data_IF_806707239952
#
_entry.id   IF_806707239952
#
_cell.length_a   1.000
_cell.length_b   1.000
_cell.length_c   1.000
_cell.angle_alpha   90.00
_cell.angle_beta   90.00
_cell.angle_gamma   90.00
#
_symmetry.space_group_name_H-M   'P 1'
#
loop_
_entity.id
_entity.type
_entity.pdbx_description
1 polymer ?
#
# COMPACT_ATOMS: atom_id res chain seq x y z
N UNK A 1 4.50 -18.04 -21.43
CA UNK A 1 5.42 -17.56 -20.08
C UNK A 1 4.60 -16.19 -19.11
N UNK A 2 4.26 -15.98 -18.30
CA UNK A 2 3.52 -15.42 -16.92
C UNK A 2 4.96 -14.26 -16.46
N UNK A 3 4.39 -13.15 -17.08
CA UNK A 3 5.83 -12.36 -16.61
C UNK A 3 5.75 -12.24 -15.53
N UNK A 4 6.60 -12.12 -14.51
CA UNK A 4 6.21 -11.78 -12.99
C UNK A 4 7.09 -10.76 -12.81
N UNK A 5 6.40 -10.05 -12.09
CA UNK A 5 6.33 -8.66 -11.51
C UNK A 5 6.90 -8.90 -9.76
N UNK A 6 6.96 -7.48 -9.67
CA UNK A 6 7.71 -7.53 -7.95
C UNK A 6 7.27 -6.40 -7.44
N UNK A 7 6.75 -5.97 -6.44
CA UNK A 7 6.09 -4.54 -5.85
C UNK A 7 7.31 -4.53 -5.22
N UNK A 8 8.16 -3.34 -4.60
CA UNK A 8 9.07 -2.81 -4.25
C UNK A 8 7.80 -1.65 -3.59
N UNK A 9 7.80 -1.83 -2.27
CA UNK A 9 7.40 -0.74 -1.29
C UNK A 9 8.76 -0.15 0.11
N UNK A 10 8.51 1.00 -0.27
CA UNK A 10 10.04 1.54 0.98
C UNK A 10 8.87 2.52 1.69
N UNK A 11 8.85 2.53 3.20
CA UNK A 11 8.62 3.02 4.20
C UNK A 11 9.81 4.15 4.63
N UNK A 12 9.43 5.47 5.35
CA UNK A 12 10.62 6.38 6.05
C UNK A 12 9.83 7.73 6.12
N UNK A 13 10.50 8.13 6.63
CA UNK A 13 10.40 9.77 7.00
C UNK A 13 10.12 10.92 5.77
N UNK A 14 9.74 11.37 5.42
CA UNK A 14 9.38 12.45 4.19
C UNK A 14 10.91 13.09 4.47
N UNK A 15 11.16 13.67 5.52
CA UNK A 15 12.53 14.90 5.45
C UNK A 15 13.96 13.83 5.65
N UNK A 16 13.84 13.08 5.29
CA UNK A 16 14.85 11.45 5.23
C UNK A 16 15.86 12.27 3.90
N UNK A 17 17.53 11.95 4.49
CA UNK A 17 17.84 12.52 3.16
C UNK A 17 18.61 11.23 2.40
N UNK A 18 18.79 10.97 1.18
CA UNK A 18 20.11 10.05 0.53
C UNK A 18 21.00 9.93 1.50
N UNK A 19 21.98 8.75 1.61
CA UNK A 19 23.59 8.60 2.24
C UNK A 19 24.56 8.74 1.08
N UNK A 20 24.37 8.56 -0.09
CA UNK A 20 24.94 8.33 -0.70
C UNK A 20 25.16 9.50 -2.21
N UNK A 21 24.14 10.45 -1.64
CA UNK A 21 24.65 11.24 -3.20
C UNK A 21 25.52 12.30 -3.18
N UNK A 22 26.91 11.94 -3.20
CA UNK A 22 27.69 12.96 -3.04
C UNK A 22 27.79 14.53 -3.92
N UNK A 23 26.55 14.09 -4.81
CA UNK A 23 26.72 15.53 -6.10
C UNK A 23 25.28 16.47 -5.39
N UNK A 24 23.96 15.47 -5.12
CA UNK A 24 23.00 16.59 -5.02
C UNK A 24 22.89 15.98 -3.31
N UNK A 25 22.49 17.19 -2.11
CA UNK A 25 21.95 16.94 -0.75
C UNK A 25 20.69 17.21 -1.28
N UNK A 26 19.95 15.89 -1.43
CA UNK A 26 18.24 15.95 -1.82
C UNK A 26 17.80 15.00 -1.06
N UNK A 27 16.34 15.09 -1.02
CA UNK A 27 15.87 13.98 0.01
C UNK A 27 15.40 12.03 -0.61
N UNK A 28 15.08 11.53 0.49
CA UNK A 28 15.97 10.29 -0.21
C UNK A 28 14.65 9.74 -1.32
N UNK A 29 13.16 10.69 -0.98
CA UNK A 29 12.31 10.43 -2.01
C UNK A 29 12.64 10.60 -3.50
N UNK A 30 13.00 11.90 -3.65
CA UNK A 30 13.37 12.61 -4.62
C UNK A 30 14.24 11.57 -5.41
N UNK A 31 15.40 11.65 -4.71
CA UNK A 31 16.61 10.40 -5.02
C UNK A 31 15.80 8.87 -5.76
N UNK A 32 15.12 8.28 -4.96
CA UNK A 32 14.36 7.12 -5.42
C UNK A 32 13.55 6.92 -6.62
N UNK A 33 12.45 8.42 -6.67
CA UNK A 33 11.59 8.88 -7.78
C UNK A 33 12.74 8.77 -8.79
N UNK A 34 13.93 9.85 -9.01
CA UNK A 34 15.09 9.94 -9.90
C UNK A 34 15.67 8.83 -10.53
N UNK A 35 15.95 7.96 -9.53
CA UNK A 35 16.17 6.27 -10.10
C UNK A 35 15.28 5.50 -10.71
N UNK A 36 13.92 5.81 -9.96
CA UNK A 36 12.52 4.72 -10.65
C UNK A 36 12.18 5.79 -12.47
N UNK A 37 12.27 7.08 -12.35
CA UNK A 37 12.16 7.75 -13.81
C UNK A 37 13.05 7.73 -14.71
N UNK A 38 14.47 7.50 -14.26
CA UNK A 38 15.74 7.03 -15.32
C UNK A 38 15.72 5.63 -15.75
N UNK A 39 15.16 4.48 -14.70
CA UNK A 39 15.00 3.25 -14.96
C UNK A 39 13.63 2.48 -15.91
N UNK A 40 12.88 4.09 -15.57
CA UNK A 40 11.31 3.79 -16.72
C UNK A 40 11.19 2.37 -16.35
N UNK A 41 10.46 2.19 -14.82
CA UNK A 41 9.98 1.98 -14.09
C UNK A 41 8.55 1.99 -14.67
N UNK A 42 7.96 0.60 -14.62
CA UNK A 42 6.66 0.48 -14.98
C UNK A 42 5.42 1.43 -14.48
N UNK A 43 5.32 1.69 -13.17
CA UNK A 43 4.50 2.64 -12.19
C UNK A 43 5.52 2.83 -10.83
N UNK A 44 5.65 3.76 -10.54
CA UNK A 44 5.73 4.33 -8.99
C UNK A 44 4.86 5.17 -8.26
N UNK A 45 4.34 5.06 -7.04
CA UNK A 45 3.85 6.03 -6.79
C UNK A 45 4.44 6.67 -5.36
N UNK A 46 4.19 8.22 -4.73
CA UNK A 46 4.60 8.38 -3.59
C UNK A 46 3.61 9.13 -3.08
N UNK A 47 3.21 8.17 -2.04
CA UNK A 47 1.94 8.65 -0.80
C UNK A 47 2.73 9.46 0.23
N UNK A 48 1.70 10.05 0.82
CA UNK A 48 1.78 10.51 1.99
C UNK A 48 1.29 10.17 3.08
N UNK A 49 1.52 9.68 4.08
CA UNK A 49 0.52 8.93 5.32
C UNK A 49 0.69 9.90 6.28
N UNK A 50 -0.49 9.54 7.00
CA UNK A 50 -0.87 10.66 8.22
C UNK A 50 -0.68 10.28 9.21
N UNK A 51 -0.13 9.20 9.81
CA UNK A 51 0.48 8.86 11.36
C UNK A 51 1.51 7.63 10.99
N UNK A 52 2.54 7.25 11.92
CA UNK A 52 3.18 6.36 11.73
C UNK A 52 4.12 6.12 12.90
N UNK A 53 4.59 4.82 13.11
CA UNK A 53 5.91 4.98 14.06
C UNK A 53 6.77 3.68 13.48
N UNK A 54 8.33 3.95 13.58
CA UNK A 54 9.25 2.41 13.09
C UNK A 54 9.64 1.87 14.42
N UNK A 55 10.92 1.27 13.90
CA UNK A 55 11.58 0.62 15.23
C UNK A 55 12.28 0.98 15.77
N UNK A 56 12.18 2.55 15.83
CA UNK A 56 12.56 3.57 17.24
C UNK A 56 11.25 4.32 17.89
N UNK A 57 10.13 3.68 17.94
CA UNK A 57 8.77 3.99 18.56
C UNK A 57 8.61 5.35 18.52
N UNK A 58 9.03 6.14 17.37
CA UNK A 58 8.98 7.72 17.67
C UNK A 58 7.27 7.92 16.34
N UNK A 59 6.72 8.02 16.92
CA UNK A 59 5.19 8.52 16.16
C UNK A 59 5.59 9.96 15.45
N UNK A 60 4.85 10.02 14.40
CA UNK A 60 4.99 11.02 13.52
C UNK A 60 3.73 11.09 12.70
N UNK A 61 3.15 11.89 13.16
CA UNK A 61 1.53 12.38 12.72
C UNK A 61 1.94 13.50 11.84
N UNK A 62 0.48 13.99 11.05
CA UNK A 62 -0.14 15.21 10.57
C UNK A 62 -1.07 15.90 11.04
N UNK A 63 -1.07 15.64 12.52
CA UNK A 63 -1.96 16.39 13.39
C UNK A 63 -2.27 17.64 13.67
N UNK A 64 -0.09 17.97 13.73
CA UNK A 64 0.86 19.07 14.52
C UNK A 64 0.61 20.65 13.70
N UNK A 65 0.00 20.96 12.56
CA UNK A 65 0.44 22.08 11.75
C UNK A 65 2.43 22.77 11.51
N UNK A 66 3.22 22.06 12.42
CA UNK A 66 4.48 22.95 12.88
C UNK A 66 4.69 23.00 11.43
N UNK A 67 5.76 23.76 11.77
CA UNK A 67 7.15 23.13 10.29
C UNK A 67 7.80 22.34 11.20
N UNK A 68 7.98 21.28 12.27
CA UNK A 68 8.77 20.33 12.40
C UNK A 68 8.29 19.03 12.39
N UNK A 69 7.13 19.32 11.18
CA UNK A 69 6.35 17.98 10.65
C UNK A 69 7.39 16.88 9.62
N UNK A 70 7.36 15.49 10.11
CA UNK A 70 8.42 14.72 9.42
C UNK A 70 6.91 14.04 8.77
N UNK A 71 5.90 13.66 8.07
CA UNK A 71 5.26 12.78 7.87
C UNK A 71 5.36 11.54 7.25
N UNK A 72 5.47 10.22 7.50
CA UNK A 72 5.55 9.49 6.89
C UNK A 72 5.19 9.03 4.84
N UNK A 73 6.61 8.82 4.52
CA UNK A 73 6.12 8.30 3.09
C UNK A 73 6.05 6.86 2.78
N UNK A 74 5.48 6.74 2.07
CA UNK A 74 4.82 5.49 1.12
C UNK A 74 5.79 5.11 -0.64
N UNK A 75 6.92 4.56 -0.63
CA UNK A 75 7.20 4.89 -2.58
C UNK A 75 6.60 3.36 -2.75
N UNK A 76 5.52 3.12 -3.66
CA UNK A 76 5.42 1.87 -4.54
C UNK A 76 5.62 1.70 -5.87
N UNK A 77 7.22 1.03 -5.85
CA UNK A 77 7.32 0.88 -7.20
C UNK A 77 6.79 -0.70 -7.88
N UNK A 78 6.40 -0.91 -8.82
CA UNK A 78 5.88 -2.32 -9.87
C UNK A 78 6.30 -1.90 -11.16
N UNK A 79 7.36 -3.14 -11.35
CA UNK A 79 8.17 -3.84 -12.35
C UNK A 79 8.44 -5.03 -12.50
N UNK A 80 8.74 -5.85 -13.69
CA UNK A 80 8.67 -6.97 -13.93
C UNK A 80 10.43 -7.36 -12.86
N UNK A 81 10.17 -8.51 -13.03
CA UNK A 81 10.80 -8.96 -11.46
C UNK A 81 12.21 -8.44 -11.75
N UNK A 82 13.00 -8.64 -12.99
CA UNK A 82 14.14 -8.46 -13.47
C UNK A 82 14.66 -6.87 -13.06
N UNK A 83 13.84 -5.82 -13.31
CA UNK A 83 13.46 -5.12 -13.56
C UNK A 83 14.05 -4.06 -11.94
N UNK A 84 12.47 -4.16 -11.17
CA UNK A 84 12.85 -4.74 -9.68
C UNK A 84 14.07 -5.00 -8.83
N UNK A 85 14.32 -5.93 -8.86
CA UNK A 85 15.59 -6.60 -8.46
C UNK A 85 16.91 -6.17 -8.91
N UNK A 86 17.12 -5.21 -10.25
CA UNK A 86 18.53 -4.83 -10.58
C UNK A 86 18.37 -3.25 -9.75
N UNK A 87 17.31 -2.54 -8.86
CA UNK A 87 17.32 -1.56 -8.19
C UNK A 87 17.26 -1.83 -7.05
N UNK A 88 16.98 -2.75 -6.50
CA UNK A 88 17.16 -3.08 -4.78
C UNK A 88 18.13 -2.51 -3.94
N UNK A 89 19.39 -2.50 -4.92
CA UNK A 89 20.55 -2.55 -4.25
C UNK A 89 20.62 -1.29 -4.62
N UNK A 90 20.83 -0.18 -5.37
CA UNK A 90 20.47 1.01 -5.82
C UNK A 90 19.40 1.61 -4.63
N UNK A 91 18.51 1.34 -4.15
CA UNK A 91 17.20 1.38 -3.22
C UNK A 91 18.23 1.89 -1.77
N UNK A 92 18.42 0.61 -1.64
CA UNK A 92 19.08 0.19 -0.23
C UNK A 92 20.41 1.19 0.00
N UNK A 93 21.56 1.33 -0.85
CA UNK A 93 22.61 2.41 -0.71
C UNK A 93 22.32 3.51 -0.27
N UNK A 94 21.25 4.31 -1.45
CA UNK A 94 20.61 5.42 -1.06
C UNK A 94 20.08 6.11 0.60
N UNK A 95 19.43 4.37 0.86
CA UNK A 95 18.75 4.30 2.29
C UNK A 95 19.20 4.65 3.87
N UNK A 96 19.45 5.67 5.15
CA UNK A 96 19.78 5.73 5.77
C UNK A 96 18.86 4.53 6.66
N UNK A 97 17.46 4.78 6.83
CA UNK A 97 16.59 4.36 7.74
C UNK A 97 15.37 4.37 6.91
N UNK A 98 14.51 2.98 7.26
CA UNK A 98 13.42 2.95 7.01
C UNK A 98 12.85 1.82 6.95
N UNK A 99 11.62 1.14 6.38
CA UNK A 99 11.37 -0.55 5.83
C UNK A 99 11.04 -0.58 4.31
N UNK A 100 11.79 -1.69 3.52
CA UNK A 100 11.39 -1.96 2.51
C UNK A 100 10.88 -3.66 2.46
N UNK A 101 9.44 -3.63 1.35
CA UNK A 101 8.83 -4.96 1.22
C UNK A 101 9.85 -5.10 0.17
N UNK A 102 9.35 -6.72 -0.42
CA UNK A 102 9.12 -6.89 -1.87
C UNK A 102 8.14 -8.26 -1.76
N UNK A 103 7.42 -7.89 -2.92
CA UNK A 103 5.98 -9.05 -3.03
C UNK A 103 5.87 -9.24 -4.55
N UNK A 104 5.69 -10.33 -4.26
CA UNK A 104 5.39 -10.74 -5.76
C UNK A 104 3.61 -10.50 -6.31
N UNK A 105 3.44 -9.76 -7.74
CA UNK A 105 2.50 -9.55 -8.01
C UNK A 105 2.48 -10.01 -9.54
N UNK A 106 1.00 -10.41 -10.19
CA UNK A 106 0.96 -10.62 -11.18
C UNK A 106 0.43 -9.49 -12.03
N UNK A 107 0.88 -9.22 -13.00
CA UNK A 107 0.31 -8.40 -14.05
C UNK A 107 -0.76 -9.14 -15.00
N UNK A 108 -2.15 -8.61 -14.51
CA UNK A 108 -3.29 -9.09 -14.84
C UNK A 108 -3.27 -9.06 -16.78
N UNK A 109 -3.46 -10.14 -17.57
CA UNK A 109 -3.54 -9.74 -18.72
C UNK A 109 -5.40 -10.06 -18.74
N UNK A 110 -5.90 -10.26 -19.46
CA UNK A 110 -7.44 -10.32 -19.97
C UNK A 110 -7.75 -11.77 -19.83
N UNK A 111 -6.88 -13.06 -19.93
CA UNK A 111 -6.89 -14.32 -20.12
C UNK A 111 -6.53 -15.42 -18.94
N UNK A 112 -5.62 -15.09 -17.80
CA UNK A 112 -5.60 -15.68 -16.97
C UNK A 112 -6.50 -15.74 -15.57
N UNK A 113 -6.90 -17.43 -15.76
CA UNK A 113 -7.82 -18.54 -14.95
C UNK A 113 -6.90 -18.35 -13.72
N UNK A 114 -7.06 -17.98 -12.51
CA UNK A 114 -6.71 -17.99 -11.16
C UNK A 114 -7.49 -18.98 -10.45
N UNK A 115 -7.11 -19.94 -9.11
CA UNK A 115 -7.22 -20.73 -8.36
C UNK A 115 -8.74 -20.11 -7.52
N UNK A 116 -9.93 -21.02 -7.73
CA UNK A 116 -11.25 -20.93 -6.95
C UNK A 116 -11.54 -20.52 -5.37
N UNK A 117 -10.07 -20.37 -4.80
CA UNK A 117 -10.32 -20.68 -3.23
C UNK A 117 -8.87 -19.38 -2.72
N UNK A 118 -8.96 -18.21 -2.91
CA UNK A 118 -9.09 -17.01 -2.06
C UNK A 118 -9.57 -15.90 -2.15
N UNK A 119 -9.75 -15.10 -1.45
CA UNK A 119 -9.88 -13.29 -1.56
C UNK A 119 -8.56 -12.61 -2.20
N UNK A 120 -8.61 -12.23 -3.01
CA UNK A 120 -7.86 -11.17 -4.32
C UNK A 120 -8.03 -9.77 -3.67
N UNK A 121 -6.17 -9.32 -3.74
CA UNK A 121 -5.94 -7.58 -3.55
C UNK A 121 -5.71 -7.12 -4.95
N UNK A 122 -6.66 -6.84 -5.83
CA UNK A 122 -6.58 -6.07 -6.91
C UNK A 122 -5.93 -4.35 -6.73
N UNK A 123 -4.98 -4.27 -7.57
CA UNK A 123 -4.83 -2.83 -7.68
C UNK A 123 -4.44 -2.64 -8.64
N UNK A 124 -5.34 -1.20 -8.90
CA UNK A 124 -5.01 -0.74 -9.96
C UNK A 124 -4.37 0.59 -10.15
N UNK A 125 -3.53 0.74 -11.11
CA UNK A 125 -2.82 1.95 -11.30
C UNK A 125 -3.58 2.49 -12.92
N UNK A 126 -3.89 4.22 -12.17
CA UNK A 126 -4.06 5.30 -13.18
C UNK A 126 -3.61 6.27 -13.22
N UNK A 127 -3.91 7.49 -13.85
CA UNK A 127 -3.47 8.77 -13.81
C UNK A 127 -4.03 9.99 -13.43
N UNK A 128 -3.81 10.88 -12.98
CA UNK A 128 -5.35 12.01 -12.20
C UNK A 128 -5.52 12.35 -13.04
N UNK A 129 -5.69 12.58 -14.18
CA UNK A 129 -6.25 13.25 -15.64
C UNK A 129 -7.00 12.20 -16.35
N UNK A 130 -6.70 10.91 -16.36
CA UNK A 130 -7.24 10.15 -16.97
C UNK A 130 -8.66 9.79 -16.99
N UNK A 131 -9.42 9.46 -17.89
CA UNK A 131 -11.02 9.37 -18.15
C UNK A 131 -11.55 8.01 -18.33
N UNK A 132 -12.31 7.92 -18.12
CA UNK A 132 -13.28 7.00 -18.95
C UNK A 132 -14.04 7.73 -18.70
N UNK A 133 -15.21 6.96 -19.98
CA UNK A 133 -16.58 7.61 -20.35
C UNK A 133 -16.36 9.02 -19.56
N UNK A 134 -15.95 9.97 -19.65
CA UNK A 134 -15.51 11.18 -19.36
C UNK A 134 -15.74 11.20 -18.04
N UNK A 135 -16.22 10.11 -17.31
CA UNK A 135 -15.52 10.39 -15.80
C UNK A 135 -14.33 10.81 -16.00
N UNK A 136 -13.67 10.86 -14.50
CA UNK A 136 -12.46 10.55 -14.00
C UNK A 136 -12.08 9.08 -13.42
N UNK A 137 -11.14 8.81 -14.09
CA UNK A 137 -10.52 7.38 -13.97
C UNK A 137 -10.85 6.25 -12.99
N UNK A 138 -10.20 6.84 -11.66
CA UNK A 138 -10.50 6.77 -10.63
C UNK A 138 -11.81 6.11 -9.78
N UNK A 139 -12.43 6.94 -10.26
CA UNK A 139 -14.43 7.08 -9.83
C UNK A 139 -14.66 5.78 -10.77
N UNK A 140 -14.33 6.05 -12.01
CA UNK A 140 -14.97 4.94 -12.93
C UNK A 140 -14.82 3.57 -12.61
N UNK A 141 -13.26 3.23 -12.06
CA UNK A 141 -12.58 2.26 -11.82
C UNK A 141 -13.29 1.88 -10.25
N UNK A 142 -13.87 2.75 -9.36
CA UNK A 142 -14.43 2.26 -8.30
C UNK A 142 -15.84 1.80 -8.58
N UNK A 143 -16.44 2.88 -9.31
CA UNK A 143 -18.01 2.70 -9.82
C UNK A 143 -18.39 1.40 -10.49
N UNK A 144 -17.02 0.73 -11.12
CA UNK A 144 -16.79 -0.75 -11.89
C UNK A 144 -16.90 -1.78 -10.44
N UNK A 145 -15.53 -1.37 -9.93
CA UNK A 145 -15.13 -2.34 -8.65
C UNK A 145 -16.56 -2.31 -7.60
N UNK A 146 -17.37 -1.73 -7.68
CA UNK A 146 -18.50 -1.51 -6.99
C UNK A 146 -19.60 -2.53 -7.67
N UNK A 147 -19.87 -2.09 -8.72
CA UNK A 147 -21.35 -2.81 -9.28
C UNK A 147 -20.52 -4.63 -9.08
N UNK A 148 -19.03 -4.74 -9.61
CA UNK A 148 -18.74 -6.25 -9.24
C UNK A 148 -19.00 -6.92 -7.98
N UNK A 149 -19.41 -5.94 -7.21
CA UNK A 149 -19.90 -6.57 -5.77
C UNK A 149 -18.29 -6.56 -4.65
N UNK A 150 -17.19 -5.88 -5.40
CA UNK A 150 -15.99 -6.06 -4.23
C UNK A 150 -16.14 -5.23 -2.82
N UNK A 151 -15.51 -6.02 -2.04
CA UNK A 151 -16.03 -6.24 -0.34
C UNK A 151 -15.08 -4.58 0.17
N UNK A 152 -14.65 -3.65 -0.70
CA UNK A 152 -14.55 -2.29 -0.63
C UNK A 152 -12.78 -1.99 -1.54
N UNK A 153 -12.94 -0.71 -1.89
CA UNK A 153 -11.93 -0.10 -2.15
C UNK A 153 -11.12 1.47 -1.27
N UNK A 154 -9.91 1.52 -2.04
CA UNK A 154 -9.69 2.83 -1.43
C UNK A 154 -8.67 3.38 -2.73
N UNK A 155 -8.57 4.34 -2.86
CA UNK A 155 -8.16 5.28 -4.00
C UNK A 155 -6.89 6.26 -3.44
N UNK A 156 -5.76 6.23 -3.61
CA UNK A 156 -4.25 6.67 -3.09
C UNK A 156 -3.78 7.81 -4.01
N UNK A 157 -4.01 9.07 -3.97
CA UNK A 157 -3.54 10.35 -5.02
C UNK A 157 -1.91 10.12 -4.19
N UNK A 158 -1.13 10.20 -5.32
CA UNK A 158 0.35 10.51 -5.29
C UNK A 158 0.87 12.05 -5.49
N UNK A 159 1.89 11.96 -4.71
CA UNK A 159 2.26 13.36 -4.55
C UNK A 159 3.60 13.29 -6.45
N UNK A 160 4.36 12.19 -6.47
CA UNK A 160 5.12 12.03 -7.55
C UNK A 160 4.70 10.62 -7.82
N UNK A 161 6.12 10.24 -8.40
CA UNK A 161 5.66 8.83 -9.11
C UNK A 161 5.92 8.92 -10.47
N UNK A 162 6.08 7.26 -11.12
CA UNK A 162 6.15 6.51 -12.39
C UNK A 162 4.53 6.37 -12.99
N UNK A 163 4.83 6.65 -14.49
CA UNK A 163 3.15 6.31 -15.11
C UNK A 163 4.01 5.67 -16.78
N UNK A 164 3.47 4.41 -17.44
CA UNK A 164 4.18 4.18 -17.92
C UNK A 164 5.81 3.96 -18.18
N UNK A 165 6.54 4.22 -17.76
CA UNK A 165 7.87 4.12 -17.64
C UNK A 165 8.10 6.13 -17.54
N UNK A 166 7.14 7.02 -17.36
CA UNK A 166 7.66 8.40 -17.28
C UNK A 166 7.20 9.32 -15.90
N UNK A 167 8.52 9.55 -15.61
CA UNK A 167 8.21 10.28 -14.25
C UNK A 167 7.00 11.62 -14.10
N UNK A 168 5.90 11.75 -13.11
CA UNK A 168 5.45 12.88 -12.88
C UNK A 168 5.01 13.37 -11.67
N UNK A 169 5.66 14.73 -11.20
CA UNK A 169 5.86 15.50 -9.90
C UNK A 169 4.76 16.60 -10.09
N UNK A 170 4.07 15.91 -8.97
CA UNK A 170 2.78 17.68 -8.45
C UNK A 170 3.63 18.73 -8.44
N UNK A 171 3.76 20.05 -9.34
CA UNK A 171 4.64 21.31 -8.71
C UNK A 171 3.53 21.98 -8.27
N UNK A 172 4.00 23.36 -7.10
CA UNK A 172 3.03 24.41 -6.76
C UNK A 172 2.25 24.87 -7.60
N UNK A 173 2.87 25.28 -9.05
CA UNK A 173 2.46 25.81 -10.22
C UNK A 173 2.10 25.11 -10.76
N UNK A 174 2.12 23.92 -11.51
CA UNK A 174 1.82 23.20 -12.67
C UNK A 174 0.51 23.00 -12.75
N UNK A 175 -0.64 23.84 -13.35
CA UNK A 175 -1.99 23.52 -12.83
C UNK A 175 -2.59 21.75 -13.70
N UNK A 176 -1.66 20.81 -13.48
CA UNK A 176 -2.17 19.68 -14.64
C UNK A 176 -0.97 18.40 -14.51
N UNK A 177 -0.54 18.03 -13.75
CA UNK A 177 0.17 16.96 -13.75
C UNK A 177 -0.22 15.48 -13.35
N UNK A 178 -0.20 14.93 -14.59
CA UNK A 178 -0.67 13.93 -14.26
C UNK A 178 0.10 12.43 -13.49
N UNK A 179 0.03 12.87 -12.23
CA UNK A 179 0.43 12.07 -10.86
C UNK A 179 -0.30 10.93 -11.09
N UNK A 180 0.55 9.76 -10.82
CA UNK A 180 -0.25 8.58 -10.67
C UNK A 180 -1.28 7.85 -9.17
N UNK A 181 -1.85 7.45 -9.44
CA UNK A 181 -3.10 6.64 -8.53
C UNK A 181 -2.86 5.27 -8.17
N UNK A 182 -3.34 4.83 -6.98
CA UNK A 182 -3.13 3.63 -6.58
C UNK A 182 -4.74 3.31 -5.97
N UNK A 183 -4.98 2.22 -6.48
CA UNK A 183 -6.66 1.79 -5.97
C UNK A 183 -6.57 0.96 -5.48
N UNK A 184 -6.17 0.42 -4.19
CA UNK A 184 -6.30 -1.02 -3.80
C UNK A 184 -7.88 -1.58 -3.20
N UNK A 185 -8.40 -2.42 -4.11
CA UNK A 185 -9.48 -3.41 -3.61
C UNK A 185 -9.70 -5.01 -3.40
N UNK A 186 -10.37 -4.75 -2.69
CA UNK A 186 -10.96 -6.33 -2.17
C UNK A 186 -11.42 -7.33 -2.56
N UNK A 187 -11.94 -8.66 -2.84
CA UNK A 187 -12.54 -9.10 -3.99
C UNK A 187 -12.25 -10.48 -3.90
N UNK A 188 -13.33 -11.36 -4.15
CA UNK A 188 -12.68 -13.05 -4.94
C UNK A 188 -12.37 -13.01 -5.67
N UNK A 189 -11.51 -14.16 -6.25
CA UNK A 189 -10.72 -14.45 -7.42
C UNK A 189 -11.50 -14.15 -8.60
N UNK A 190 -12.65 -14.45 -8.70
CA UNK A 190 -13.89 -14.40 -9.67
C UNK A 190 -14.38 -12.96 -10.36
N UNK A 191 -14.68 -11.84 -9.09
CA UNK A 191 -14.86 -11.04 -9.31
C UNK A 191 -13.38 -10.11 -9.81
N UNK A 192 -12.16 -10.19 -9.27
CA UNK A 192 -10.95 -9.72 -9.59
C UNK A 192 -11.13 -9.75 -11.28
N UNK A 193 -11.19 -11.24 -11.71
CA UNK A 193 -10.92 -11.80 -12.95
C UNK A 193 -11.95 -10.85 -14.03
N UNK A 194 -13.02 -10.91 -13.73
CA UNK A 194 -14.66 -10.27 -14.35
C UNK A 194 -14.30 -8.90 -14.23
N UNK A 195 -13.49 -7.78 -13.38
CA UNK A 195 -13.41 -6.30 -13.36
C UNK A 195 -11.79 -6.28 -13.87
N UNK A 196 -11.08 -7.36 -13.89
CA UNK A 196 -9.90 -7.14 -14.55
C UNK A 196 -10.04 -6.99 -16.62
N UNK A 197 -10.81 -7.82 -16.70
CA UNK A 197 -11.20 -8.05 -18.00
C UNK A 197 -11.98 -6.98 -18.82
N UNK A 198 -13.16 -6.37 -18.01
CA UNK A 198 -13.52 -4.57 -18.14
C UNK A 198 -13.03 -3.73 -18.10
N UNK A 199 -11.59 -3.27 -16.77
CA UNK A 199 -11.06 -2.87 -16.80
C UNK A 199 -10.15 -2.94 -18.06
N UNK A 200 -9.63 -4.09 -18.52
CA UNK A 200 -8.42 -3.84 -19.62
C UNK A 200 -9.47 -3.85 -20.97
N UNK A 201 -10.81 -3.27 -21.09
CA UNK A 201 -11.23 -3.16 -22.28
C UNK A 201 -11.59 -1.69 -22.53
N UNK A 202 -11.39 -0.75 -21.15
CA UNK A 202 -11.80 0.94 -21.25
C UNK A 202 -10.16 1.08 -20.78
N UNK A 203 -9.39 0.84 -20.19
CA UNK A 203 -8.05 1.60 -20.03
C UNK A 203 -7.44 1.16 -21.09
N UNK A 204 -6.42 2.16 -21.85
CA UNK A 204 -6.05 2.15 -23.00
C UNK A 204 -4.47 1.17 -22.82
N UNK A 205 -4.19 1.90 -21.45
CA UNK A 205 -2.51 0.44 -21.09
C UNK A 205 -3.36 0.32 -19.34
N UNK A 206 -4.33 -0.57 -19.19
CA UNK A 206 -4.11 -1.20 -17.90
C UNK A 206 -2.71 -1.51 -17.23
N UNK A 207 -2.50 -1.23 -16.24
CA UNK A 207 -1.27 -1.80 -15.05
C UNK A 207 -2.05 -1.89 -13.82
N UNK A 208 -2.21 -3.64 -14.08
CA UNK A 208 -3.40 -3.98 -12.75
C UNK A 208 -2.13 -5.12 -11.80
N UNK A 209 -2.55 -5.37 -11.21
CA UNK A 209 -1.59 -6.19 -9.65
C UNK A 209 -2.58 -6.80 -9.30
N UNK A 210 -1.99 -8.25 -9.11
CA UNK A 210 -2.87 -9.03 -8.17
C UNK A 210 -2.25 -9.57 -6.99
N UNK A 211 -2.46 -9.80 -5.91
CA UNK A 211 -1.83 -10.31 -4.68
C UNK A 211 -2.67 -11.13 -3.94
N UNK A 212 -2.44 -12.31 -3.53
CA UNK A 212 -2.96 -13.35 -2.77
C UNK A 212 -3.37 -12.63 -1.48
N UNK A 213 -4.45 -12.57 -0.46
CA UNK A 213 -5.12 -12.35 0.65
C UNK A 213 -5.88 -13.16 1.31
N UNK A 214 -5.91 -12.72 2.93
CA UNK A 214 -6.87 -13.75 3.78
C UNK A 214 -7.40 -12.51 4.02
N UNK A 215 -9.32 -12.68 3.79
CA UNK A 215 -10.25 -11.49 4.40
C UNK A 215 -10.19 -11.85 6.03
N UNK A 216 -9.57 -11.42 7.00
CA UNK A 216 -9.74 -11.77 8.40
C UNK A 216 -11.10 -11.53 8.67
N UNK A 217 -11.62 -10.17 8.75
CA UNK A 217 -12.44 -9.31 9.27
C UNK A 217 -13.30 -8.24 8.55
N UNK A 218 -14.62 -7.91 8.51
CA UNK A 218 -15.41 -7.11 7.35
C UNK A 218 -16.25 -6.88 8.28
N UNK A 219 -16.98 -5.39 8.68
CA UNK A 219 -17.75 -4.84 9.64
C UNK A 219 -18.18 -5.68 11.01
N UNK A 220 -17.16 -5.85 11.49
CA UNK A 220 -17.59 -6.50 12.99
C UNK A 220 -17.43 -7.95 12.96
N UNK A 221 -17.79 -8.79 11.51
CA UNK A 221 -17.58 -10.45 11.64
C UNK A 221 -16.22 -10.82 11.60
N UNK A 222 -15.52 -11.22 12.58
CA UNK A 222 -14.58 -12.23 12.33
C UNK A 222 -14.77 -13.41 11.51
N UNK A 223 -13.82 -13.35 9.83
CA UNK A 223 -13.96 -14.40 8.87
C UNK A 223 -12.70 -15.37 8.78
N UNK A 224 -11.75 -14.89 9.81
CA UNK A 224 -10.56 -15.79 9.60
C UNK A 224 -9.60 -15.23 10.64
N UNK A 225 -8.50 -15.80 11.41
CA UNK A 225 -7.26 -15.27 12.11
C UNK A 225 -6.26 -14.89 10.44
N UNK A 226 -5.06 -14.29 10.42
CA UNK A 226 -3.95 -14.32 9.58
C UNK A 226 -3.52 -15.80 9.15
N UNK A 227 -3.09 -15.77 8.72
CA UNK A 227 -2.18 -17.32 7.86
C UNK A 227 -1.67 -17.49 8.90
N UNK A 228 -1.41 -18.82 9.49
CA UNK A 228 -0.11 -19.28 10.38
C UNK A 228 0.51 -19.65 9.55
N UNK A 229 1.93 -18.55 9.20
CA UNK A 229 3.27 -18.81 7.95
C UNK A 229 4.39 -19.13 9.06
N UNK A 230 5.04 -20.08 8.55
CA UNK A 230 6.08 -20.93 9.50
C UNK A 230 7.27 -19.09 9.26
N UNK A 231 7.95 -19.82 10.38
CA UNK A 231 9.07 -18.62 10.78
C UNK A 231 9.93 -18.12 9.50
N UNK A 232 10.08 -19.33 8.65
CA UNK A 232 11.41 -19.39 7.59
C UNK A 232 10.48 -20.52 6.67
N UNK A 233 10.50 -20.47 5.34
CA UNK A 233 10.39 -21.55 3.89
C UNK A 233 11.34 -22.28 3.84
N UNK A 234 11.22 -23.32 3.11
CA UNK A 234 12.13 -24.09 2.81
C UNK A 234 13.64 -24.38 2.51
N UNK A 235 13.96 -22.97 2.24
CA UNK A 235 15.67 -22.44 2.05
C UNK A 235 15.92 -22.13 3.20
N UNK A 236 15.21 -21.62 4.57
CA UNK A 236 15.60 -21.22 5.67
C UNK A 236 15.26 -19.90 5.41
N UNK A 237 14.70 -18.86 4.17
CA UNK A 237 14.94 -17.78 4.52
C UNK A 237 13.60 -17.01 4.90
N UNK A 238 13.63 -15.77 5.74
CA UNK A 238 12.56 -15.38 6.62
C UNK A 238 11.46 -15.44 6.38
N UNK A 239 10.10 -15.47 6.61
CA UNK A 239 8.95 -15.02 6.16
C UNK A 239 8.23 -14.14 6.91
N UNK A 240 7.47 -12.88 5.87
CA UNK A 240 6.97 -11.90 6.79
C UNK A 240 5.49 -12.07 6.54
N UNK A 241 5.17 -11.31 7.34
CA UNK A 241 3.42 -10.83 7.28
C UNK A 241 2.93 -9.46 7.02
N UNK A 242 2.21 -8.61 6.45
CA UNK A 242 1.28 -7.48 6.37
C UNK A 242 -0.01 -7.84 6.85
N UNK A 243 -0.38 -6.76 7.21
CA UNK A 243 -1.96 -6.65 8.17
C UNK A 243 -2.08 -5.45 7.31
N UNK A 244 -3.26 -5.50 6.51
CA UNK A 244 -4.20 -3.72 6.31
C UNK A 244 -5.32 -4.10 6.63
N UNK A 245 -5.28 -2.64 7.35
CA UNK A 245 -6.86 -2.82 8.66
C UNK A 245 -7.18 -1.32 7.51
N UNK A 246 -8.14 -1.64 6.78
CA UNK A 246 -9.11 -0.65 6.42
C UNK A 246 -10.39 0.23 6.62
N UNK A 247 -10.31 1.48 7.00
CA UNK A 247 -11.50 2.23 7.87
C UNK A 247 -11.99 3.17 7.21
N UNK A 248 -13.16 4.03 7.55
CA UNK A 248 -13.16 5.82 7.16
C UNK A 248 -12.41 6.02 8.20
N UNK A 249 -12.08 7.77 7.48
CA UNK A 249 -11.30 8.51 8.88
C UNK A 249 -12.67 8.78 9.85
N UNK A 250 -13.98 9.25 9.41
CA UNK A 250 -15.02 9.60 10.60
C UNK A 250 -15.26 8.18 11.47
N UNK A 251 -14.92 6.71 11.00
CA UNK A 251 -15.06 5.66 11.96
C UNK A 251 -14.36 5.78 12.98
N UNK A 252 -15.20 5.94 14.60
CA UNK A 252 -14.46 5.73 15.62
C UNK A 252 -14.51 4.74 16.58
N UNK A 253 -13.31 4.53 17.59
CA UNK A 253 -14.29 3.41 18.57
C UNK A 253 -13.49 4.18 19.69
N UNK A 254 -14.28 4.40 20.57
CA UNK A 254 -14.02 4.89 21.92
C UNK A 254 -14.43 6.07 21.81
N UNK A 255 -14.54 6.95 20.61
CA UNK A 255 -14.61 8.44 20.78
C UNK A 255 -13.16 8.25 20.16
N UNK A 256 -12.45 7.91 19.66
CA UNK A 256 -11.65 8.55 18.80
C UNK A 256 -11.50 7.12 17.82
N UNK A 257 -10.90 7.99 16.27
CA UNK A 257 -10.82 7.72 15.38
C UNK A 257 -9.95 6.41 15.24
N UNK A 258 -10.34 5.38 14.38
CA UNK A 258 -9.78 3.73 14.69
C UNK A 258 -8.28 3.79 14.39
N UNK A 259 -8.11 4.79 13.04
CA UNK A 259 -6.61 4.77 12.95
C UNK A 259 -5.61 5.20 13.78
N UNK A 260 -6.07 6.23 14.61
CA UNK A 260 -5.31 6.70 15.86
C UNK A 260 -5.43 6.15 16.79
N UNK A 261 -6.60 5.11 17.35
CA UNK A 261 -6.73 4.09 18.27
C UNK A 261 -5.85 2.61 17.72
N UNK A 262 -5.66 2.57 16.53
CA UNK A 262 -5.09 1.13 16.19
C UNK A 262 -2.97 1.91 16.65
N UNK A 263 -2.48 3.12 15.86
CA UNK A 263 -1.20 3.16 16.13
C UNK A 263 -1.01 3.99 17.64
N UNK A 264 -1.59 4.37 18.38
CA UNK A 264 -1.45 4.26 19.32
C UNK A 264 -1.48 2.83 20.48
N UNK A 265 -2.11 2.21 20.02
CA UNK A 265 -2.28 0.98 20.85
C UNK A 265 -0.89 -0.01 20.61
N UNK A 266 -0.90 0.18 19.22
CA UNK A 266 0.51 -0.93 18.68
C UNK A 266 1.49 -0.11 19.20
N UNK A 267 1.37 1.35 19.36
CA UNK A 267 2.60 1.64 19.87
C UNK A 267 3.16 1.60 21.16
N UNK A 268 2.42 1.22 22.05
CA UNK A 268 1.77 1.37 23.57
C UNK A 268 2.21 -0.02 24.26
N UNK A 269 1.95 -1.33 23.70
CA UNK A 269 1.99 -2.57 23.75
C UNK A 269 3.03 -3.04 23.37
N UNK A 270 4.36 -2.37 22.38
CA UNK A 270 5.00 -3.00 22.11
C UNK A 270 5.29 -3.69 20.76
N UNK A 271 3.81 -4.63 20.27
CA UNK A 271 3.45 -5.58 19.98
C UNK A 271 3.80 -5.50 18.47
N UNK A 272 3.72 -4.66 17.86
CA UNK A 272 4.25 -4.27 16.37
C UNK A 272 5.81 -3.35 16.20
N UNK A 273 6.36 -3.40 15.02
CA UNK A 273 7.98 -2.55 14.90
C UNK A 273 7.53 -1.11 14.05
N UNK A 274 6.52 -1.12 13.73
CA UNK A 274 6.05 -0.35 13.25
C UNK A 274 4.39 -0.45 12.71
N UNK A 275 4.06 0.85 12.27
CA UNK A 275 2.98 1.22 11.43
C UNK A 275 2.80 2.24 10.79
N UNK A 276 1.96 2.33 9.01
CA UNK A 276 1.83 3.58 8.64
C UNK A 276 0.46 3.35 8.11
N UNK A 277 0.14 4.35 8.07
CA UNK A 277 -1.14 4.95 8.30
C UNK A 277 -1.42 5.98 6.94
N UNK A 278 -2.04 5.83 5.61
CA UNK A 278 -2.78 6.15 4.38
C UNK A 278 -3.96 6.54 4.65
N UNK A 279 -3.94 8.15 4.22
CA UNK A 279 -5.23 8.57 3.83
C UNK A 279 -5.78 8.59 2.36
N UNK A 280 -7.06 8.32 2.07
CA UNK A 280 -7.36 8.26 0.82
C UNK A 280 -7.95 9.38 0.06
N UNK A 281 -8.52 9.58 -0.89
CA UNK A 281 -9.32 10.69 -1.34
C UNK A 281 -10.65 9.90 -2.02
N UNK A 282 -10.71 9.02 -2.27
CA UNK A 282 -12.39 8.01 -2.63
C UNK A 282 -12.68 6.38 -2.29
N UNK A 283 -13.53 5.94 -2.35
CA UNK A 283 -13.18 4.58 -1.97
C UNK A 283 -14.68 4.26 -1.74
N UNK A 284 -15.11 2.67 -0.96
CA UNK A 284 -16.22 2.58 -0.41
C UNK A 284 -15.92 1.33 0.49
N UNK A 285 -16.56 0.91 1.62
CA UNK A 285 -16.46 -0.19 2.10
C UNK A 285 -17.90 -0.97 2.43
N UNK A 286 -18.38 -1.80 2.34
CA UNK A 286 -19.51 -2.75 2.98
C UNK A 286 -20.26 -2.09 1.49
N UNK A 287 -22.01 -1.72 1.66
CA UNK A 287 -22.87 -1.44 0.89
C UNK A 287 -22.86 0.05 0.82
N UNK A 288 -21.65 0.49 1.15
CA UNK A 288 -21.89 2.33 0.56
C UNK A 288 -21.56 2.68 -0.68
N UNK A 289 -22.06 3.63 -1.20
CA UNK A 289 -21.58 3.64 -2.64
C UNK A 289 -20.30 4.40 -2.74
N UNK A 290 -19.77 4.89 -3.92
CA UNK A 290 -18.27 5.53 -3.79
C UNK A 290 -18.59 6.55 -3.28
N UNK A 291 -17.33 6.88 -2.45
CA UNK A 291 -17.67 8.53 -1.66
C UNK A 291 -15.91 9.05 -1.55
N UNK A 292 -16.10 10.27 -1.21
CA UNK A 292 -14.72 10.64 -1.02
C UNK A 292 -15.11 12.40 -0.48
N UNK A 293 -13.59 12.97 -0.54
CA UNK A 293 -13.10 14.51 -0.06
C UNK A 293 -14.17 15.01 -1.17
N UNK A 294 -14.93 16.11 -0.52
CA UNK A 294 -15.65 17.08 -0.86
C UNK A 294 -15.60 18.41 -0.70
N UNK A 295 -15.04 19.44 -0.94
CA UNK A 295 -14.17 20.34 -0.85
C UNK A 295 -15.49 21.42 0.75
N UNK A 296 -16.12 20.60 1.24
CA UNK A 296 -17.07 21.55 2.15
C UNK A 296 -17.90 20.51 3.19
N UNK A 297 -17.44 19.43 3.40
CA UNK A 297 -18.00 18.64 4.50
C UNK A 297 -17.29 18.17 5.66
N UNK A 298 -18.00 18.80 7.07
CA UNK A 298 -17.35 18.65 7.99
C UNK A 298 -16.77 17.35 8.81
N UNK A 299 -16.96 16.31 8.01
CA UNK A 299 -17.05 15.08 8.35
C UNK A 299 -16.41 14.71 6.95
N UNK A 300 -14.77 14.17 6.79
CA UNK A 300 -14.33 13.46 5.76
C UNK A 300 -14.48 11.96 5.95
N UNK A 301 -15.59 11.76 5.29
CA UNK A 301 -15.59 9.64 5.16
C UNK A 301 -14.73 9.45 3.87
N UNK A 302 -13.47 9.22 4.30
CA UNK A 302 -12.18 9.28 3.36
C UNK A 302 -11.83 7.56 3.67
N UNK A 303 -11.48 6.78 3.29
CA UNK A 303 -10.85 5.84 3.24
C UNK A 303 -9.42 5.77 3.92
N UNK A 304 -8.94 4.86 5.15
CA UNK A 304 -8.01 5.10 5.79
C UNK A 304 -7.24 3.46 6.03
N UNK A 305 -6.21 3.63 5.63
CA UNK A 305 -5.88 2.02 5.47
C UNK A 305 -4.16 2.09 6.37
N UNK A 306 -4.46 1.38 7.30
CA UNK A 306 -3.35 1.54 8.57
C UNK A 306 -2.66 -0.43 7.78
N UNK A 307 -1.22 -0.08 7.81
CA UNK A 307 -0.48 -1.22 7.39
C UNK A 307 0.94 -1.66 8.52
N UNK A 308 0.59 -2.69 8.19
CA UNK A 308 1.77 -3.58 9.33
C UNK A 308 2.16 -4.47 9.46
N UNK A 309 3.69 -4.41 9.05
CA UNK A 309 4.47 -5.33 8.70
C UNK A 309 5.45 -6.34 9.67
N UNK A 310 5.22 -7.19 9.82
CA UNK A 310 6.07 -7.79 11.16
C UNK A 310 6.36 -9.35 10.61
N UNK A 311 6.93 -10.09 11.44
CA UNK A 311 6.58 -11.63 11.54
C UNK A 311 5.44 -12.43 11.62
N UNK A 312 5.23 -13.51 11.33
CA UNK A 312 4.16 -13.64 11.45
C UNK A 312 3.47 -14.04 12.77
N UNK A 313 4.43 -13.96 13.88
CA UNK A 313 3.82 -14.36 15.28
C UNK A 313 3.56 -12.80 15.79
N UNK A 314 4.50 -12.05 15.42
CA UNK A 314 3.99 -10.51 15.89
C UNK A 314 2.55 -9.88 14.96
N UNK A 315 2.43 -10.39 13.88
CA UNK A 315 0.85 -10.30 13.09
C UNK A 315 -0.05 -10.68 13.54
N UNK A 316 0.46 -12.05 14.35
CA UNK A 316 -0.61 -12.52 14.91
C UNK A 316 -1.03 -11.77 16.48
N UNK A 317 -0.08 -11.61 17.03
CA UNK A 317 -0.48 -10.66 18.14
C UNK A 317 -1.61 -9.13 18.22
N UNK A 318 -0.69 -8.69 17.02
CA UNK A 318 -0.99 -7.52 16.34
C UNK A 318 -2.46 -7.31 15.98
N UNK A 319 -2.82 -8.66 15.95
CA UNK A 319 -4.17 -9.06 15.08
C UNK A 319 -5.11 -8.67 16.36
N UNK A 320 -5.11 -9.47 17.54
CA UNK A 320 -6.03 -9.25 18.51
C UNK A 320 -6.39 -7.52 19.25
N UNK A 321 -5.12 -6.83 19.03
CA UNK A 321 -5.61 -5.45 18.95
C UNK A 321 -6.80 -5.14 17.83
N UNK A 322 -5.98 -5.34 16.65
CA UNK A 322 -6.93 -5.15 15.99
C UNK A 322 -8.53 -5.22 15.93
N UNK A 323 -8.44 -6.52 16.20
CA UNK A 323 -9.44 -7.25 16.60
C UNK A 323 -10.77 -6.57 17.56
N UNK A 324 -10.32 -6.02 18.18
CA UNK A 324 -10.47 -5.62 19.34
C UNK A 324 -11.35 -3.95 18.58
N UNK A 325 -10.42 -3.43 18.34
CA UNK A 325 -10.56 -1.85 17.28
C UNK A 325 -11.67 -2.16 16.29
N UNK A 326 -11.63 -3.00 15.58
CA UNK A 326 -12.55 -3.26 14.71
C UNK A 326 -13.71 -3.80 14.89
N UNK A 327 -14.03 -4.53 16.01
CA UNK A 327 -15.60 -5.05 16.56
C UNK A 327 -16.97 -5.14 15.86
N UNK A 328 -16.72 -3.64 15.13
CA UNK A 328 -17.99 -3.01 14.85
C UNK A 328 -17.88 -2.71 13.76
N UNK A 329 -16.53 -1.77 13.11
CA UNK A 329 -16.09 -1.64 11.27
C UNK A 329 -14.98 -1.64 11.02
N UNK A 330 -14.66 -2.09 9.40
CA UNK A 330 -13.79 -1.84 8.91
C UNK A 330 -13.62 -3.46 8.65
N UNK A 331 -12.54 -3.23 7.66
CA UNK A 331 -12.04 -4.60 6.83
C UNK A 331 -10.75 -4.97 7.04
N UNK A 332 -10.17 -6.22 7.43
CA UNK A 332 -8.75 -6.77 7.98
C UNK A 332 -8.64 -7.42 6.92
N UNK A 333 -7.73 -7.42 6.27
CA UNK A 333 -6.77 -8.32 5.41
C UNK A 333 -5.47 -8.55 5.77
N UNK A 334 -4.52 -10.42 5.58
CA UNK A 334 -3.64 -10.54 5.65
C UNK A 334 -2.70 -11.32 4.56
N UNK A 335 -1.67 -10.85 4.40
CA UNK A 335 -0.90 -11.53 3.74
C UNK A 335 0.61 -11.71 3.54
N UNK A 336 1.15 -12.43 2.64
CA UNK A 336 2.47 -12.96 3.03
C UNK A 336 3.60 -11.63 2.49
N UNK A 337 4.56 -11.56 2.57
CA UNK A 337 5.34 -10.92 2.32
C UNK A 337 7.06 -11.42 1.73
N UNK A 338 6.93 -11.87 1.05
CA UNK A 338 8.14 -12.85 0.65
C UNK A 338 9.60 -12.22 0.82
N UNK A 339 9.68 -10.53 1.65
CA UNK A 339 11.08 -10.27 1.92
C UNK A 339 11.21 -8.84 2.14
N UNK A 340 11.44 -8.41 3.49
CA UNK A 340 11.33 -7.40 4.12
C UNK A 340 13.21 -6.67 4.61
N UNK A 341 13.38 -5.52 4.30
CA UNK A 341 14.25 -5.37 4.62
C UNK A 341 14.31 -3.93 5.74
N UNK A 342 14.60 -4.17 7.04
CA UNK A 342 14.60 -2.84 7.62
C UNK A 342 16.06 -2.20 8.02
N UNK A 343 16.03 -0.98 7.94
CA UNK A 343 17.28 -0.45 7.94
C UNK A 343 17.36 0.58 8.75
N UNK A 344 18.62 0.61 10.05
CA UNK A 344 18.31 1.96 11.13
C UNK A 344 19.83 2.89 11.23
N UNK A 345 20.35 3.22 10.31
CA UNK A 345 21.46 4.05 10.45
C UNK A 345 22.59 2.74 10.48
N UNK A 346 23.05 2.29 11.78
CA UNK A 346 23.92 0.85 11.94
C UNK A 346 23.56 -0.36 11.44
N UNK A 347 22.48 -0.42 11.73
CA UNK A 347 21.58 -1.68 11.32
C UNK A 347 21.13 -1.90 10.13
N UNK A 348 20.82 -3.62 9.67
CA UNK A 348 20.11 -3.28 8.96
C UNK A 348 19.46 -5.22 9.45
N UNK A 349 18.47 -5.40 9.11
CA UNK A 349 17.21 -6.43 9.93
C UNK A 349 16.55 -6.94 8.59
N UNK A 350 16.47 -8.14 8.43
CA UNK A 350 15.99 -8.85 7.24
C UNK A 350 16.59 -8.75 5.73
N UNK A 351 16.23 -9.29 4.27
CA UNK A 351 17.11 -9.67 3.70
C UNK A 351 15.75 -9.07 2.45
N UNK A 352 16.45 -9.13 1.13
CA UNK A 352 15.88 -9.00 -0.16
C UNK A 352 15.37 -10.23 -0.96
N UNK A 353 16.21 -11.47 -0.56
CA UNK A 353 15.91 -12.58 -0.82
C UNK A 353 14.48 -13.21 -1.02
N UNK A 354 13.44 -13.53 -2.09
CA UNK A 354 12.36 -13.65 -2.29
C UNK A 354 12.39 -14.68 -1.40
N UNK A 355 11.13 -15.33 -0.22
CA UNK A 355 10.77 -16.27 0.72
C UNK A 355 9.57 -16.98 -0.44
N UNK A 356 9.36 -18.64 -0.36
CA UNK A 356 8.66 -19.19 -1.13
C UNK A 356 7.77 -19.72 -0.39
N UNK A 357 6.50 -20.25 -0.25
CA UNK A 357 5.44 -20.47 0.93
C UNK A 357 4.08 -20.32 -0.36
N UNK A 358 3.54 -21.70 -0.08
CA UNK A 358 2.37 -21.84 -0.64
C UNK A 358 1.14 -21.90 0.42
N UNK A 359 0.32 -21.23 0.65
CA UNK A 359 -0.11 -20.61 1.62
C UNK A 359 -1.94 -20.28 1.55
#
# INVERSE_FOLDING_TARGET
MTDSYLKLTTYFGERQRAVNDAARHGFLADAMLNLFGEREVATSVMLRGIASFGPRHVLRTDESLSLSEDPPVTVAAVDLESKISGLVDDVIAMTGRGLMTLERAQLMRADAVSDPHDTSKLTVYVGRQERIGGLPAYRAVCDLLYRHGFAGAAVFLGVDGTAHGQRYRARFFSRNVNVPLMIISIGSAAQVSAAAAELSAVLPHPLLTVERVRLCKRDGQSLARPHRLPTTDEHGRPVWQKLMVHTSEATGHGGLPIHRALVRRLLDSGMARGATVLRGIWGFHGDHEPHGDKLFQLVRRVPVVTIIVDTPEWIARSFDIVDELTAEHGMVTSEMVPAVLSIDGSGRRGDTQLARFDY
#
